data_IF_357746883262
#
_entry.id   IF_357746883262
#
_cell.length_a   1.000
_cell.length_b   1.000
_cell.length_c   1.000
_cell.angle_alpha   90.00
_cell.angle_beta   90.00
_cell.angle_gamma   90.00
#
_symmetry.space_group_name_H-M   'P 1'
#
loop_
_entity.id
_entity.type
_entity.pdbx_description
1 polymer ?
#
# COMPACT_ATOMS: atom_id res chain seq x y z
N UNK A 1 14.75 -37.20 25.95
CA UNK A 1 14.30 -35.81 24.85
C UNK A 1 12.88 -35.47 24.26
N UNK A 2 12.45 -34.06 25.25
CA UNK A 2 11.10 -34.63 25.43
C UNK A 2 10.46 -33.25 24.38
N UNK A 3 9.85 -34.07 23.26
CA UNK A 3 9.42 -33.54 22.24
C UNK A 3 8.21 -32.48 22.16
N UNK A 4 7.93 -31.67 22.81
CA UNK A 4 6.59 -30.43 22.63
C UNK A 4 5.81 -30.67 21.62
N UNK A 5 4.94 -30.73 21.48
CA UNK A 5 4.09 -30.60 19.87
C UNK A 5 3.86 -29.04 20.34
N UNK A 6 4.55 -28.08 19.05
CA UNK A 6 4.01 -26.80 18.41
C UNK A 6 2.44 -26.90 18.22
N UNK A 7 1.98 -26.29 19.27
CA UNK A 7 0.69 -26.17 19.20
C UNK A 7 0.07 -25.67 17.80
N UNK A 8 -0.20 -25.37 16.51
CA UNK A 8 -0.70 -24.93 15.05
C UNK A 8 -1.72 -25.01 15.56
N UNK A 9 -1.81 -23.61 16.56
CA UNK A 9 -3.32 -22.96 16.74
C UNK A 9 -3.25 -21.20 15.75
N UNK A 10 -3.75 -21.39 14.81
CA UNK A 10 -3.78 -19.84 14.46
C UNK A 10 -4.38 -18.85 15.19
N UNK A 11 -3.50 -17.77 15.60
CA UNK A 11 -4.54 -17.19 16.96
C UNK A 11 -6.35 -16.93 16.98
N UNK A 12 -6.59 -17.33 17.16
CA UNK A 12 -8.42 -16.41 17.06
C UNK A 12 -8.39 -15.07 17.80
N UNK A 13 -9.41 -14.30 17.62
CA UNK A 13 -9.09 -13.22 17.65
C UNK A 13 -9.22 -12.84 19.22
N UNK A 14 -8.14 -12.13 19.68
CA UNK A 14 -8.18 -11.33 21.12
C UNK A 14 -8.84 -10.15 21.81
N UNK A 15 -9.79 -10.34 22.80
CA UNK A 15 -10.12 -8.98 22.99
C UNK A 15 -8.88 -7.74 23.38
N UNK A 16 -8.87 -6.84 22.86
CA UNK A 16 -7.87 -6.23 23.41
C UNK A 16 -7.65 -5.95 24.88
N UNK A 17 -7.01 -6.09 25.77
CA UNK A 17 -6.80 -6.15 26.93
C UNK A 17 -5.40 -5.44 27.84
N UNK A 18 -4.82 -4.77 26.73
CA UNK A 18 -3.33 -4.25 27.60
C UNK A 18 -3.64 -2.61 28.20
N UNK A 19 -2.90 -2.08 29.09
CA UNK A 19 -3.01 -0.36 29.60
C UNK A 19 -3.30 0.76 28.67
N UNK A 20 -4.31 0.93 29.28
CA UNK A 20 -4.63 2.32 28.11
C UNK A 20 -3.33 3.31 28.42
N UNK A 21 -3.03 4.41 27.32
CA UNK A 21 -2.15 5.81 27.73
C UNK A 21 -3.21 6.57 28.89
N UNK A 22 -2.24 7.06 29.24
CA UNK A 22 -2.38 7.60 30.53
C UNK A 22 -3.20 9.18 30.24
N UNK A 23 -3.33 9.40 29.13
CA UNK A 23 -3.83 10.66 29.02
C UNK A 23 -5.40 10.02 28.06
N UNK A 24 -5.88 8.86 27.85
CA UNK A 24 -6.88 8.33 27.50
C UNK A 24 -8.23 8.95 28.10
N UNK A 25 -9.06 10.04 27.65
CA UNK A 25 -10.32 10.03 28.31
C UNK A 25 -11.46 9.08 28.54
N UNK A 26 -11.56 9.51 29.72
CA UNK A 26 -13.03 8.76 30.35
C UNK A 26 -13.69 8.03 29.84
N UNK A 27 -14.50 9.10 28.57
CA UNK A 27 -15.48 8.35 27.96
C UNK A 27 -14.81 7.26 26.85
N UNK A 28 -13.80 7.35 26.48
CA UNK A 28 -13.44 6.44 25.64
C UNK A 28 -12.86 4.49 25.94
N UNK A 29 -13.59 3.63 25.54
CA UNK A 29 -13.71 2.67 26.53
C UNK A 29 -12.34 1.57 25.99
N UNK A 30 -11.78 1.81 24.91
CA UNK A 30 -10.60 1.49 24.33
C UNK A 30 -9.87 0.74 25.19
N UNK A 31 -8.88 -0.13 24.62
CA UNK A 31 -7.71 -1.18 25.77
C UNK A 31 -6.54 -1.14 24.61
N UNK A 32 -5.28 -1.47 25.12
CA UNK A 32 -4.17 -1.52 24.12
C UNK A 32 -4.09 -3.03 23.69
N UNK A 33 -4.15 -3.27 22.68
CA UNK A 33 -3.67 -4.83 21.96
C UNK A 33 -2.77 -5.52 21.90
N UNK A 34 -2.61 -6.28 21.57
CA UNK A 34 -1.17 -7.58 21.79
C UNK A 34 -0.73 -7.37 20.25
N UNK A 35 -1.13 -6.54 19.13
CA UNK A 35 -0.24 -6.08 18.10
C UNK A 35 1.06 -5.84 18.49
N UNK A 36 2.02 -6.49 17.70
CA UNK A 36 3.69 -6.19 17.81
C UNK A 36 3.87 -4.55 17.47
N UNK A 37 3.21 -3.52 17.86
CA UNK A 37 3.30 -2.05 17.34
C UNK A 37 4.99 -1.62 17.27
N UNK A 38 5.28 -1.79 17.98
CA UNK A 38 6.61 -1.74 18.47
C UNK A 38 8.06 -2.11 16.80
N UNK A 39 7.19 -2.96 16.34
CA UNK A 39 8.38 -3.88 15.05
C UNK A 39 7.99 -2.23 13.92
N UNK A 40 7.34 -1.46 14.13
CA UNK A 40 6.98 -0.56 13.21
C UNK A 40 7.23 0.92 14.01
N UNK A 41 7.93 1.57 12.98
CA UNK A 41 8.73 2.76 13.47
C UNK A 41 7.70 4.07 12.72
N UNK A 42 7.53 5.06 13.36
CA UNK A 42 6.70 6.27 12.74
C UNK A 42 7.54 7.20 11.57
N UNK A 43 6.98 7.46 10.41
CA UNK A 43 7.97 8.24 9.58
C UNK A 43 9.31 8.75 10.07
N UNK A 44 9.13 10.01 10.82
CA UNK A 44 9.86 10.42 10.74
C UNK A 44 11.18 9.98 11.51
N UNK A 45 11.24 8.74 12.26
CA UNK A 45 12.38 7.99 12.86
C UNK A 45 12.75 7.12 11.72
N UNK A 46 11.88 6.66 10.67
CA UNK A 46 12.33 5.93 9.90
C UNK A 46 12.85 6.40 8.63
N UNK A 47 12.25 7.70 8.21
CA UNK A 47 12.87 8.29 6.65
C UNK A 47 13.38 9.30 7.40
N UNK A 48 12.85 10.70 7.60
CA UNK A 48 12.92 11.94 7.78
C UNK A 48 11.54 12.98 8.22
N UNK A 49 12.32 14.37 9.06
CA UNK A 49 11.21 15.17 9.59
C UNK A 49 10.79 15.79 8.17
N UNK A 50 9.56 15.86 7.93
CA UNK A 50 8.99 17.02 6.50
C UNK A 50 8.98 18.20 6.71
N UNK A 51 9.93 18.83 6.39
CA UNK A 51 10.12 20.46 6.44
C UNK A 51 9.44 21.01 5.14
N UNK A 52 8.63 21.43 5.55
CA UNK A 52 7.56 22.54 4.20
C UNK A 52 6.83 23.48 5.26
N UNK A 53 7.21 24.57 5.59
CA UNK A 53 6.57 25.51 6.67
C UNK A 53 5.33 26.27 5.13
N UNK A 54 5.80 27.10 4.46
CA UNK A 54 4.91 27.74 3.58
C UNK A 54 4.44 26.46 2.53
N UNK A 55 3.98 25.36 3.10
CA UNK A 55 3.14 24.56 1.87
C UNK A 55 1.72 25.12 1.68
N UNK A 56 1.68 25.03 0.15
CA UNK A 56 0.53 26.00 -0.03
C UNK A 56 -0.50 24.80 -0.74
N UNK A 57 -0.06 23.59 -0.82
CA UNK A 57 -1.44 22.40 -1.49
C UNK A 57 -2.56 22.52 -0.31
N UNK A 58 -3.11 22.97 0.91
CA UNK A 58 -3.86 23.36 1.33
C UNK A 58 -5.36 24.30 1.00
N UNK A 59 -4.50 24.94 0.35
CA UNK A 59 -5.69 25.94 -0.31
C UNK A 59 -5.70 26.00 -1.73
N UNK A 60 -4.89 25.02 -2.22
CA UNK A 60 -5.45 25.12 -4.12
C UNK A 60 -6.32 24.20 -4.05
N UNK A 61 -7.28 24.25 -5.22
CA UNK A 61 -8.10 23.17 -5.56
C UNK A 61 -7.17 23.00 -7.12
N UNK A 62 -7.84 21.24 -7.27
CA UNK A 62 -7.14 21.32 -8.54
C UNK A 62 -8.25 21.49 -9.85
N UNK A 63 -7.86 22.74 -10.86
CA UNK A 63 -8.19 23.15 -11.44
C UNK A 63 -8.66 22.79 -13.28
N UNK A 64 -7.17 21.67 -13.40
CA UNK A 64 -7.37 21.23 -14.25
C UNK A 64 -6.60 19.72 -14.39
N UNK A 65 -6.74 18.48 -15.55
CA UNK A 65 -6.44 17.24 -15.19
C UNK A 65 -5.20 17.39 -15.29
N UNK A 66 -3.88 16.69 -15.00
CA UNK A 66 -2.93 16.30 -14.94
C UNK A 66 -2.47 15.26 -16.03
N UNK A 67 -1.01 15.48 -16.35
CA UNK A 67 -1.10 14.63 -17.72
C UNK A 67 -1.41 13.01 -17.03
N UNK A 68 -1.48 12.55 -17.50
CA UNK A 68 -1.60 10.67 -16.93
C UNK A 68 -0.84 9.96 -17.90
N UNK A 69 -0.21 8.63 -16.86
CA UNK A 69 0.82 8.04 -17.17
C UNK A 69 -0.21 6.87 -16.65
N UNK A 70 -0.36 5.82 -17.78
CA UNK A 70 -0.73 4.58 -17.09
C UNK A 70 0.71 3.30 -17.06
N UNK A 71 0.47 2.56 -15.73
CA UNK A 71 1.85 2.06 -15.43
C UNK A 71 1.07 0.37 -15.59
N UNK A 72 -0.35 0.00 -16.23
CA UNK A 72 -1.28 -1.04 -16.20
C UNK A 72 -0.36 -2.67 -16.66
N UNK A 73 -0.06 -2.22 -18.04
CA UNK A 73 1.08 -3.42 -18.35
C UNK A 73 2.39 -3.77 -17.85
N UNK A 74 2.49 -3.09 -16.85
CA UNK A 74 4.04 -2.79 -16.40
C UNK A 74 3.91 -3.26 -14.88
N UNK A 75 3.63 -2.50 -14.18
CA UNK A 75 3.62 -2.79 -12.42
C UNK A 75 2.20 -3.08 -11.99
N UNK A 76 1.06 -3.12 -12.78
CA UNK A 76 -0.28 -3.49 -12.51
C UNK A 76 -0.16 -5.38 -12.85
N UNK A 77 0.52 -5.75 -13.69
CA UNK A 77 0.87 -6.55 -14.45
C UNK A 77 1.44 -7.85 -13.62
N UNK A 78 3.11 -6.68 -13.07
CA UNK A 78 3.27 -7.58 -12.29
C UNK A 78 3.00 -8.06 -10.95
N UNK A 79 1.97 -7.10 -10.11
CA UNK A 79 0.77 -7.93 -8.87
C UNK A 79 0.18 -8.99 -8.98
N UNK A 80 -0.15 -8.97 -10.65
CA UNK A 80 -1.23 -10.09 -10.66
C UNK A 80 -1.18 -12.00 -10.31
N UNK A 81 -1.34 -12.51 -10.04
CA UNK A 81 -1.48 -13.98 -9.27
C UNK A 81 -0.76 -14.54 -11.23
N UNK A 82 -1.41 -14.29 -11.86
CA UNK A 82 -1.33 -15.07 -13.24
C UNK A 82 -1.17 -13.76 -14.82
N UNK A 83 0.22 -13.47 -14.51
CA UNK A 83 0.50 -12.33 -15.70
C UNK A 83 -0.75 -12.41 -17.14
N UNK A 84 -0.97 -11.32 -17.47
CA UNK A 84 -1.32 -10.91 -18.58
C UNK A 84 -0.70 -11.49 -19.95
N UNK A 85 -1.34 -12.62 -20.51
CA UNK A 85 -1.33 -13.22 -21.66
C UNK A 85 -0.75 -11.65 -23.14
N UNK A 86 -0.28 -11.84 -23.64
CA UNK A 86 0.04 -10.87 -25.27
C UNK A 86 -1.08 -10.39 -25.37
N UNK A 87 -2.55 -11.32 -25.85
CA UNK A 87 -3.68 -10.82 -25.96
C UNK A 87 -4.55 -10.06 -24.98
N UNK A 88 -4.23 -10.23 -23.53
CA UNK A 88 -4.93 -9.53 -22.38
C UNK A 88 -4.31 -8.08 -22.81
N UNK A 89 -2.71 -8.26 -23.05
CA UNK A 89 -2.27 -6.42 -22.90
C UNK A 89 -2.35 -6.24 -23.78
N UNK A 90 -2.29 -6.65 -25.06
CA UNK A 90 -2.85 -5.79 -26.36
C UNK A 90 -4.38 -5.26 -26.55
N UNK A 91 -5.39 -5.97 -25.57
CA UNK A 91 -6.57 -5.11 -25.50
C UNK A 91 -6.86 -4.50 -24.16
N UNK A 92 -5.95 -4.49 -23.54
CA UNK A 92 -5.65 -3.52 -22.53
C UNK A 92 -5.53 -2.03 -22.66
N UNK A 93 -3.77 -2.57 -23.65
CA UNK A 93 -3.29 -1.64 -24.59
C UNK A 93 -4.28 -0.39 -25.24
N UNK A 94 -5.00 -1.20 -26.38
CA UNK A 94 -5.67 -0.86 -26.93
C UNK A 94 -7.20 -0.33 -26.04
N UNK A 95 -7.11 -0.46 -24.84
CA UNK A 95 -8.45 0.30 -24.00
C UNK A 95 -7.95 1.52 -23.34
N UNK A 96 -6.49 1.76 -23.20
CA UNK A 96 -6.31 2.93 -22.55
C UNK A 96 -5.35 3.90 -23.47
N UNK A 97 -5.28 3.50 -24.65
CA UNK A 97 -5.54 4.66 -26.31
C UNK A 97 -6.69 5.08 -25.97
N UNK A 98 -7.98 4.19 -26.63
CA UNK A 98 -9.41 4.73 -26.79
C UNK A 98 -9.64 5.78 -25.65
N UNK A 99 -9.39 5.36 -24.26
CA UNK A 99 -9.64 6.35 -23.29
C UNK A 99 -8.63 7.74 -23.41
N UNK A 100 -7.87 7.73 -24.09
CA UNK A 100 -7.18 8.60 -24.52
C UNK A 100 -5.94 9.16 -23.43
N UNK A 101 -5.35 8.35 -22.83
CA UNK A 101 -4.37 8.19 -22.20
C UNK A 101 -3.00 8.42 -23.20
N UNK A 102 -1.95 9.24 -22.88
CA UNK A 102 -0.85 9.86 -23.34
C UNK A 102 0.59 9.04 -23.36
N UNK A 103 0.74 8.99 -22.20
CA UNK A 103 1.58 7.96 -22.06
C UNK A 103 1.37 6.64 -21.09
N UNK A 104 1.58 5.40 -21.48
CA UNK A 104 1.32 4.02 -21.58
C UNK A 104 2.80 3.79 -20.85
N UNK A 105 3.41 2.59 -19.83
CA UNK A 105 4.44 2.06 -19.33
C UNK A 105 4.12 0.52 -19.91
N UNK A 106 4.25 0.05 -20.98
CA UNK A 106 4.21 -1.16 -21.83
C UNK A 106 4.96 -2.29 -21.20
N UNK A 107 6.50 -2.06 -20.49
CA UNK A 107 6.98 -2.99 -20.02
C UNK A 107 8.37 -2.75 -19.51
N UNK A 108 9.25 -3.18 -19.19
CA UNK A 108 10.49 -3.84 -18.75
C UNK A 108 11.36 -4.74 -19.73
N UNK A 109 11.63 -4.07 -21.17
CA UNK A 109 12.31 -5.24 -21.68
C UNK A 109 13.74 -5.37 -21.73
N UNK A 110 14.55 -4.94 -20.33
CA UNK A 110 15.56 -5.72 -19.98
C UNK A 110 15.96 -6.81 -18.86
N UNK A 111 14.20 -6.45 -18.42
CA UNK A 111 14.32 -7.83 -17.45
C UNK A 111 13.15 -8.97 -17.79
N UNK A 112 12.28 -8.93 -19.20
CA UNK A 112 11.54 -9.76 -19.25
C UNK A 112 11.48 -10.48 -20.77
N UNK A 113 11.31 -11.44 -20.60
CA UNK A 113 12.15 -11.93 -22.53
C UNK A 113 10.87 -12.81 -22.98
N UNK A 114 9.69 -12.09 -22.98
CA UNK A 114 8.42 -12.00 -22.91
C UNK A 114 7.43 -11.43 -24.67
#
# INVERSE_FOLDING_TARGET
MSNSPRSDAYPTIRTPSRPVPADQPHWNPQRGSWMPYHRYKPWYRLVEDIQLPDRTWPDKRITRAPLWCAVDLRDGNQALIDPMSPARKRKFFELLVRMGYKEIEVGFPAASRT
#
